data_IF_288089116386
#
_entry.id   IF_288089116386
#
_cell.length_a   1.000
_cell.length_b   1.000
_cell.length_c   1.000
_cell.angle_alpha   90.00
_cell.angle_beta   90.00
_cell.angle_gamma   90.00
#
_symmetry.space_group_name_H-M   'P 1'
#
loop_
_entity.id
_entity.type
_entity.pdbx_description
1 polymer ?
#
# COMPACT_ATOMS: atom_id res chain seq x y z
N UNK A 1 -21.82 27.02 -16.20
CA UNK A 1 -22.69 28.52 -15.44
C UNK A 1 -22.77 27.93 -14.00
N UNK A 2 -23.63 26.94 -13.82
CA UNK A 2 -23.97 26.48 -12.42
C UNK A 2 -22.89 26.47 -11.70
N UNK A 3 -21.80 25.92 -11.91
CA UNK A 3 -20.81 25.46 -11.12
C UNK A 3 -20.03 26.79 -10.60
N UNK A 4 -20.34 28.00 -10.73
CA UNK A 4 -19.31 28.94 -10.80
C UNK A 4 -20.45 29.85 -9.35
N UNK A 5 -21.56 29.74 -9.59
CA UNK A 5 -23.28 30.33 -8.87
C UNK A 5 -22.87 28.98 -7.64
N UNK A 6 -22.50 28.14 -7.50
CA UNK A 6 -22.19 27.26 -6.22
C UNK A 6 -20.57 27.27 -5.79
N UNK A 7 -20.17 27.73 -6.37
CA UNK A 7 -18.77 27.84 -6.00
C UNK A 7 -18.24 27.97 -4.20
N UNK A 8 -19.28 29.27 -3.61
CA UNK A 8 -19.02 29.40 -2.53
C UNK A 8 -19.32 28.32 -1.35
N UNK A 9 -19.99 27.53 -2.02
CA UNK A 9 -20.88 26.61 -1.38
C UNK A 9 -19.99 25.19 -1.66
N UNK A 10 -19.52 25.06 -2.91
CA UNK A 10 -18.53 24.06 -2.94
C UNK A 10 -17.22 23.87 -1.89
N UNK A 11 -16.52 25.36 -2.01
CA UNK A 11 -15.54 25.70 -1.25
C UNK A 11 -15.62 25.28 0.11
N UNK A 12 -16.62 25.67 0.82
CA UNK A 12 -17.48 25.77 2.36
C UNK A 12 -17.21 24.24 2.51
N UNK A 13 -17.57 23.11 1.42
CA UNK A 13 -17.77 21.83 1.84
C UNK A 13 -16.60 21.57 1.49
N UNK A 14 -15.72 21.55 0.67
CA UNK A 14 -14.43 21.50 0.67
C UNK A 14 -13.48 21.25 1.54
N UNK A 15 -13.76 22.48 2.50
CA UNK A 15 -12.70 23.49 3.35
C UNK A 15 -13.05 22.40 4.83
N UNK A 16 -14.75 22.49 5.26
CA UNK A 16 -15.56 21.45 6.36
C UNK A 16 -14.90 19.99 5.80
N UNK A 17 -14.79 19.34 5.13
CA UNK A 17 -14.06 18.03 4.74
C UNK A 17 -12.96 18.20 5.38
N UNK A 18 -11.95 18.81 4.71
CA UNK A 18 -10.66 18.73 4.99
C UNK A 18 -10.20 18.87 5.91
N UNK A 19 -10.98 19.97 7.04
CA UNK A 19 -11.19 20.00 8.63
C UNK A 19 -11.51 19.19 9.63
N UNK A 20 -12.22 17.81 8.86
CA UNK A 20 -13.29 17.53 9.73
C UNK A 20 -12.85 15.72 9.09
N UNK A 21 -12.36 15.79 8.36
CA UNK A 21 -11.88 14.13 8.08
C UNK A 21 -10.30 13.68 8.53
N UNK A 22 -10.53 12.74 9.66
CA UNK A 22 -9.85 12.27 10.16
C UNK A 22 -8.22 11.54 9.12
N UNK A 23 -7.22 12.26 9.95
CA UNK A 23 -5.64 11.23 9.23
C UNK A 23 -5.46 9.78 9.97
N UNK A 24 -5.44 8.69 9.50
CA UNK A 24 -5.97 7.54 10.06
C UNK A 24 -4.19 6.83 9.55
N UNK A 25 -3.35 7.01 10.49
CA UNK A 25 -1.96 6.39 10.27
C UNK A 25 -1.81 4.93 9.93
N UNK A 26 -0.32 5.01 9.43
CA UNK A 26 -0.04 3.83 8.96
C UNK A 26 -0.05 2.95 10.04
N UNK A 27 -0.38 1.40 9.83
CA UNK A 27 -0.95 0.19 10.47
C UNK A 27 0.26 -0.27 11.23
N UNK A 28 0.53 -0.37 12.44
CA UNK A 28 1.33 -0.76 13.32
C UNK A 28 2.25 -1.99 13.16
N UNK A 29 2.88 -2.49 13.59
CA UNK A 29 3.95 -4.14 13.91
C UNK A 29 4.72 -4.09 12.48
N UNK A 30 5.20 -5.22 12.08
CA UNK A 30 6.41 -5.57 11.42
C UNK A 30 5.96 -5.40 9.75
N UNK A 31 6.82 -4.94 8.89
CA UNK A 31 6.15 -4.80 7.40
C UNK A 31 6.84 -5.97 6.64
N UNK A 32 7.39 -6.70 7.54
CA UNK A 32 7.60 -8.09 6.62
C UNK A 32 7.16 -9.46 7.48
N UNK A 33 7.24 -10.47 7.38
CA UNK A 33 6.42 -11.52 7.94
C UNK A 33 6.55 -13.24 7.07
N UNK A 34 6.33 -14.16 7.69
CA UNK A 34 6.07 -15.07 6.90
C UNK A 34 4.42 -15.70 7.30
N UNK A 35 3.72 -16.59 6.49
CA UNK A 35 3.02 -17.54 6.47
C UNK A 35 4.02 -18.78 6.23
N UNK A 36 3.61 -19.79 7.26
CA UNK A 36 3.85 -20.87 6.80
C UNK A 36 3.00 -22.03 6.50
N UNK A 37 3.56 -23.25 5.91
CA UNK A 37 2.73 -24.14 5.35
C UNK A 37 3.64 -25.63 5.87
N UNK A 38 2.96 -26.45 5.91
CA UNK A 38 3.34 -27.84 5.70
C UNK A 38 4.42 -28.20 5.23
N UNK A 39 4.41 -27.57 3.69
CA UNK A 39 5.20 -28.09 2.86
C UNK A 39 6.89 -27.57 3.11
N UNK A 40 7.57 -28.85 2.52
CA UNK A 40 9.24 -28.31 2.94
C UNK A 40 9.51 -26.93 1.81
N UNK A 41 10.68 -26.16 2.90
CA UNK A 41 11.02 -24.97 2.96
C UNK A 41 11.59 -24.77 1.25
N UNK A 42 11.91 -25.74 0.48
CA UNK A 42 12.27 -25.13 -0.95
C UNK A 42 11.06 -24.84 -1.41
N UNK A 43 9.79 -25.03 -1.11
CA UNK A 43 8.60 -24.26 -1.95
C UNK A 43 8.09 -22.92 -0.87
N UNK A 44 8.96 -21.86 -0.67
CA UNK A 44 8.86 -20.75 0.15
C UNK A 44 8.54 -19.41 -1.21
N UNK A 45 7.13 -19.27 -1.30
CA UNK A 45 7.49 -17.93 -2.18
C UNK A 45 7.79 -16.97 -1.47
N UNK A 46 8.43 -15.52 -2.31
CA UNK A 46 8.55 -14.51 -1.67
C UNK A 46 7.85 -13.20 -2.36
N UNK A 47 7.05 -12.43 -1.59
CA UNK A 47 6.09 -11.46 -2.03
C UNK A 47 6.68 -10.27 -1.60
N UNK A 48 6.84 -9.65 -2.25
CA UNK A 48 7.40 -7.85 -2.10
C UNK A 48 6.10 -6.96 -2.97
N UNK A 49 5.58 -6.47 -1.65
CA UNK A 49 4.50 -5.18 -2.07
C UNK A 49 5.55 -3.66 -2.03
N UNK A 50 5.05 -3.17 -3.28
CA UNK A 50 5.69 -1.76 -3.22
C UNK A 50 4.06 -1.05 -3.05
N UNK A 51 3.77 -0.06 -2.61
CA UNK A 51 2.35 1.12 -2.81
C UNK A 51 2.24 2.20 -2.05
N UNK A 52 1.13 2.84 -2.18
CA UNK A 52 0.93 4.01 -1.25
C UNK A 52 -0.04 3.34 0.19
N UNK A 53 -0.50 3.99 0.54
CA UNK A 53 -1.30 4.37 1.72
C UNK A 53 -2.21 2.53 1.49
N UNK A 54 -2.23 1.73 0.94
CA UNK A 54 -3.02 0.11 1.33
C UNK A 54 -2.23 -0.67 1.66
N UNK A 55 -0.81 -0.61 1.07
CA UNK A 55 0.60 -1.12 1.40
C UNK A 55 1.22 -0.96 2.87
N UNK A 56 0.98 0.78 2.96
CA UNK A 56 1.19 1.23 4.33
C UNK A 56 -0.17 0.75 5.08
N UNK A 57 -0.70 0.48 4.97
CA UNK A 57 -2.17 -0.27 5.64
C UNK A 57 -2.63 0.57 6.47
N UNK A 58 -2.97 1.54 5.70
CA UNK A 58 -3.42 2.84 6.33
C UNK A 58 -5.15 2.18 6.25
N UNK A 59 -6.01 2.27 7.85
CA UNK A 59 -7.19 2.23 8.08
C UNK A 59 -7.52 0.85 8.49
N UNK A 60 -6.29 0.33 9.03
CA UNK A 60 -5.93 -1.19 9.60
C UNK A 60 -5.10 -0.93 10.76
N UNK A 61 -5.61 -2.01 12.17
CA UNK A 61 -4.45 -1.50 12.65
C UNK A 61 -3.33 -1.99 12.79
N UNK A 62 -3.16 -3.30 12.18
CA UNK A 62 -1.72 -4.32 11.80
C UNK A 62 -1.29 -4.19 10.52
N UNK A 63 -0.38 -4.28 10.40
CA UNK A 63 0.41 -4.67 9.11
C UNK A 63 -0.03 -6.34 8.97
N UNK A 64 -0.01 -7.38 9.72
CA UNK A 64 -1.09 -8.38 9.88
C UNK A 64 -2.40 -8.43 8.67
N UNK A 65 -3.28 -7.52 9.05
CA UNK A 65 -4.49 -7.31 8.57
C UNK A 65 -4.49 -6.21 7.04
N UNK A 66 -3.09 -5.72 6.73
CA UNK A 66 -3.01 -5.33 5.39
C UNK A 66 -2.76 -6.03 4.24
N UNK A 67 -3.52 -5.15 3.66
CA UNK A 67 -3.38 -6.08 2.03
C UNK A 67 -2.31 -6.74 1.77
N UNK A 68 -0.68 -6.73 2.07
CA UNK A 68 -0.01 -7.28 1.76
C UNK A 68 0.01 -8.66 2.36
N UNK A 69 -0.34 -8.33 3.73
CA UNK A 69 -0.50 -9.94 4.58
C UNK A 69 -1.41 -10.87 4.20
N UNK A 70 -2.40 -10.15 4.36
CA UNK A 70 -4.20 -10.71 3.93
C UNK A 70 -3.63 -11.53 2.42
N UNK A 71 -3.00 -11.17 1.71
CA UNK A 71 -2.49 -11.50 0.21
C UNK A 71 -1.60 -12.41 0.41
N UNK A 72 -0.47 -12.37 0.81
CA UNK A 72 0.27 -13.90 1.38
C UNK A 72 -0.39 -15.09 1.77
N UNK A 73 -1.23 -14.51 3.06
CA UNK A 73 -2.14 -15.83 3.07
C UNK A 73 -3.05 -16.36 2.47
N UNK A 74 -3.40 -15.35 1.80
CA UNK A 74 -4.68 -16.12 0.55
C UNK A 74 -3.61 -16.96 -0.71
N UNK A 75 -2.49 -16.30 -1.04
CA UNK A 75 -1.53 -17.22 -1.75
C UNK A 75 -1.02 -18.51 -1.03
N UNK A 76 -0.74 -18.37 0.24
CA UNK A 76 -0.08 -19.48 0.20
C UNK A 76 -1.36 -20.97 0.49
N UNK A 77 -2.29 -20.60 1.07
CA UNK A 77 -3.55 -21.34 1.11
C UNK A 77 -3.93 -21.73 -0.56
N UNK A 78 -3.74 -20.99 -1.36
CA UNK A 78 -3.68 -21.92 -3.02
C UNK A 78 -2.96 -22.62 -3.19
N UNK A 79 -1.96 -21.90 -3.20
CA UNK A 79 -0.74 -22.88 -3.52
C UNK A 79 0.33 -23.84 -2.44
N UNK A 80 -0.62 -23.97 -1.44
CA UNK A 80 -0.07 -25.09 -0.05
C UNK A 80 1.25 -24.94 0.12
N UNK A 81 1.77 -23.59 -0.05
CA UNK A 81 3.26 -23.39 0.22
C UNK A 81 3.35 -22.46 1.17
N UNK A 82 4.85 -22.06 1.40
CA UNK A 82 5.09 -20.83 2.51
C UNK A 82 5.04 -19.69 2.27
N UNK A 83 5.05 -18.51 2.75
CA UNK A 83 5.35 -17.21 1.86
C UNK A 83 5.56 -16.21 2.84
N UNK A 84 6.93 -15.53 2.52
CA UNK A 84 7.63 -14.70 3.34
C UNK A 84 6.94 -13.50 2.48
N UNK A 85 6.77 -12.31 2.98
CA UNK A 85 6.07 -11.57 2.45
C UNK A 85 6.91 -10.13 3.06
N UNK A 86 7.14 -8.95 2.47
CA UNK A 86 7.38 -7.58 2.51
C UNK A 86 6.30 -6.58 2.26
N UNK A 87 6.27 -5.23 2.87
CA UNK A 87 5.38 -4.54 2.71
C UNK A 87 6.17 -2.97 2.88
N UNK A 88 6.15 -2.42 1.51
CA UNK A 88 7.22 -1.39 1.30
C UNK A 88 6.55 -0.01 0.60
N UNK A 89 5.23 0.25 1.84
CA UNK A 89 4.40 1.31 1.46
C UNK A 89 4.45 2.10 2.44
N UNK A 90 4.18 3.49 1.62
CA UNK A 90 3.66 4.99 1.95
C UNK A 90 2.67 5.77 1.87
N UNK A 91 2.32 6.22 3.11
CA UNK A 91 0.87 6.86 2.40
C UNK A 91 1.33 8.01 2.17
N UNK A 92 0.20 8.69 0.94
CA UNK A 92 0.37 10.06 0.35
C UNK A 92 1.70 9.62 -0.67
N UNK A 93 2.59 8.65 -1.14
CA UNK A 93 3.70 8.51 -1.93
C UNK A 93 3.12 8.41 -3.54
N UNK A 94 3.68 8.98 -3.85
CA UNK A 94 3.76 9.57 -5.46
C UNK A 94 4.16 8.47 -5.97
N UNK A 95 4.55 7.67 -7.63
CA UNK A 95 5.25 6.77 -8.36
C UNK A 95 6.86 7.28 -8.39
N UNK A 96 6.78 8.98 -8.12
CA UNK A 96 7.98 9.82 -7.77
C UNK A 96 8.98 9.69 -6.53
N UNK A 97 8.02 9.15 -5.90
CA UNK A 97 8.44 9.37 -4.35
C UNK A 97 8.78 7.63 -4.11
N UNK A 98 7.86 7.06 -4.61
CA UNK A 98 8.47 5.37 -4.46
C UNK A 98 10.20 5.46 -5.18
N UNK A 99 9.96 5.57 -6.42
CA UNK A 99 11.66 5.75 -7.01
C UNK A 99 12.59 5.92 -5.83
N UNK A 100 12.18 7.21 -5.36
CA UNK A 100 13.33 7.88 -5.07
C UNK A 100 13.77 7.45 -3.40
N UNK A 101 12.64 7.31 -2.85
CA UNK A 101 12.61 6.16 -1.35
C UNK A 101 11.84 5.17 -0.60
N UNK A 102 11.23 4.41 -1.89
CA UNK A 102 10.85 2.77 -1.68
C UNK A 102 12.01 1.90 -2.36
N UNK A 103 12.15 2.49 -3.67
CA UNK A 103 13.06 1.48 -4.62
C UNK A 103 14.39 1.20 -3.69
N UNK A 104 15.50 1.89 -2.86
CA UNK A 104 16.26 1.39 -2.32
C UNK A 104 16.58 0.74 -1.39
N UNK A 105 15.04 0.66 -0.81
CA UNK A 105 14.82 -0.53 0.09
C UNK A 105 14.46 -1.70 -0.41
N UNK A 106 14.06 -2.01 -1.36
CA UNK A 106 14.12 -3.30 -1.99
C UNK A 106 15.16 -4.43 -1.87
N UNK A 107 14.28 -5.60 -1.60
CA UNK A 107 16.03 -6.41 -1.20
C UNK A 107 16.58 -6.89 -2.26
N UNK A 108 18.11 -7.15 -2.40
CA UNK A 108 18.33 -7.47 -3.26
C UNK A 108 18.53 -9.24 -3.86
N UNK A 109 17.89 -9.85 -2.94
CA UNK A 109 16.91 -11.14 -3.15
C UNK A 109 16.38 -11.16 -4.13
N UNK A 110 16.06 -12.27 -5.15
CA UNK A 110 14.96 -12.68 -5.62
C UNK A 110 13.29 -12.98 -5.00
N UNK A 111 12.53 -11.64 -5.94
CA UNK A 111 11.14 -11.85 -5.29
C UNK A 111 10.58 -12.78 -6.36
N UNK A 112 9.63 -13.49 -5.97
CA UNK A 112 8.80 -14.43 -7.35
C UNK A 112 7.56 -13.57 -7.54
N UNK A 113 7.22 -12.81 -6.56
CA UNK A 113 6.04 -12.03 -6.73
C UNK A 113 6.53 -10.64 -6.38
N UNK A 114 5.74 -9.57 -7.47
CA UNK A 114 5.53 -8.26 -6.35
C UNK A 114 4.27 -7.67 -6.82
N UNK A 115 3.55 -7.39 -6.13
CA UNK A 115 2.48 -6.42 -6.52
C UNK A 115 2.65 -5.00 -6.06
N UNK A 116 2.32 -4.35 -7.14
CA UNK A 116 2.39 -2.79 -7.66
C UNK A 116 1.65 -1.90 -7.46
N UNK A 117 1.24 -1.10 -6.15
CA UNK A 117 -0.03 -0.76 -6.17
C UNK A 117 0.59 1.28 -6.11
N UNK A 118 -0.37 1.87 -7.14
CA UNK A 118 0.01 3.25 -7.10
C UNK A 118 -0.68 3.66 -8.20
N UNK A 119 -0.87 5.01 -8.06
CA UNK A 119 -1.45 5.69 -9.30
C UNK A 119 -2.79 7.05 -8.46
N UNK A 120 -3.29 6.72 -7.35
CA UNK A 120 -4.45 7.38 -6.88
C UNK A 120 -3.86 8.89 -6.52
N UNK A 121 -2.28 9.05 -5.58
CA UNK A 121 -1.78 10.14 -5.60
C UNK A 121 -1.62 11.26 -5.96
N UNK A 122 -1.04 10.49 -7.73
CA UNK A 122 -0.33 10.79 -9.16
C UNK A 122 -1.62 11.70 -9.69
N UNK A 123 -2.75 11.09 -9.79
CA UNK A 123 -3.92 11.23 -10.45
C UNK A 123 -4.87 12.31 -9.85
N UNK A 124 -5.34 12.38 -8.13
CA UNK A 124 -5.69 13.27 -7.47
C UNK A 124 -4.73 14.24 -7.25
N UNK A 125 -3.59 14.55 -7.50
CA UNK A 125 -2.78 15.86 -7.54
C UNK A 125 -2.28 15.84 -8.76
N UNK A 126 -3.08 15.35 -9.85
CA UNK A 126 -2.60 15.78 -11.27
C UNK A 126 -0.58 15.59 -11.33
N UNK A 127 -0.32 14.66 -11.16
CA UNK A 127 1.44 15.02 -11.40
C UNK A 127 1.26 13.99 -12.16
N UNK A 128 2.79 14.11 -13.01
CA UNK A 128 3.04 13.28 -14.15
C UNK A 128 4.50 12.55 -13.02
N UNK A 129 4.66 11.69 -13.76
CA UNK A 129 5.99 10.83 -13.08
C UNK A 129 7.48 11.46 -13.87
N UNK A 130 7.40 12.83 -14.64
CA UNK A 130 8.33 13.67 -15.24
C UNK A 130 8.83 14.40 -14.41
#
# INVERSE_FOLDING_TARGET
>A
MLALSLFPLLLWQGRRTRRITPRVPEAAGARTGQVASVASPADTLRLLALGESPVAGVGVESQQQAITSRFAHHLAQQQQCAVTWQALGKNGATVADAISQLLPHVPTQQQDIVLVAFGVNDTSSFRSVA
#
